data_IF_808865804950
#
_entry.id   IF_808865804950
#
_cell.length_a   1.000
_cell.length_b   1.000
_cell.length_c   1.000
_cell.angle_alpha   90.00
_cell.angle_beta   90.00
_cell.angle_gamma   90.00
#
_symmetry.space_group_name_H-M   'P 1'
#
loop_
_entity.id
_entity.type
_entity.pdbx_description
1 polymer ?
#
# COMPACT_ATOMS: atom_id res chain seq x y z
N UNK A 1 -16.84 35.23 -72.87
CA UNK A 1 -17.65 36.44 -72.19
C UNK A 1 -18.44 35.55 -71.56
N UNK A 2 -18.30 36.24 -70.34
CA UNK A 2 -19.10 35.55 -69.07
C UNK A 2 -20.41 35.44 -69.00
N UNK A 3 -21.04 34.20 -68.28
CA UNK A 3 -21.62 34.15 -67.12
C UNK A 3 -22.10 32.76 -66.53
N UNK A 4 -21.93 32.17 -65.32
CA UNK A 4 -22.83 31.52 -64.65
C UNK A 4 -22.53 30.02 -64.59
N UNK A 5 -21.87 29.21 -63.84
CA UNK A 5 -21.79 28.02 -63.42
C UNK A 5 -21.38 28.25 -61.64
N UNK A 6 -22.24 29.25 -60.90
CA UNK A 6 -22.31 28.97 -59.67
C UNK A 6 -23.21 28.18 -59.57
N UNK A 7 -22.75 27.37 -57.40
CA UNK A 7 -23.83 26.32 -57.38
C UNK A 7 -23.47 24.31 -57.77
N UNK A 8 -22.15 24.44 -56.93
CA UNK A 8 -21.49 23.02 -56.67
C UNK A 8 -20.65 23.36 -55.35
N UNK A 9 -19.85 24.18 -55.31
CA UNK A 9 -19.14 24.29 -54.09
C UNK A 9 -19.21 24.93 -52.27
N UNK A 10 -20.56 24.91 -52.37
CA UNK A 10 -20.72 24.94 -51.07
C UNK A 10 -21.49 23.98 -49.91
N UNK A 11 -21.57 22.56 -49.67
CA UNK A 11 -21.59 21.77 -48.80
C UNK A 11 -20.59 20.32 -48.37
N UNK A 12 -19.75 21.11 -48.26
CA UNK A 12 -18.57 20.39 -47.39
C UNK A 12 -17.13 21.01 -46.48
N UNK A 13 -17.84 21.96 -46.10
CA UNK A 13 -16.87 22.51 -44.64
C UNK A 13 -17.86 23.37 -43.70
N UNK A 14 -19.10 22.11 -43.19
CA UNK A 14 -19.70 22.59 -42.23
C UNK A 14 -20.19 21.32 -41.31
N UNK A 15 -19.29 20.34 -41.08
CA UNK A 15 -19.64 19.17 -40.26
C UNK A 15 -18.58 18.74 -39.97
N UNK A 16 -17.55 19.35 -38.95
CA UNK A 16 -16.95 18.80 -38.00
C UNK A 16 -15.66 19.94 -36.74
N UNK A 17 -16.96 20.60 -36.84
CA UNK A 17 -16.91 21.33 -35.38
C UNK A 17 -17.76 21.38 -34.47
N UNK A 18 -17.81 19.71 -34.21
CA UNK A 18 -17.77 19.30 -32.70
C UNK A 18 -16.70 19.41 -31.99
N UNK A 19 -16.88 20.76 -31.41
CA UNK A 19 -16.12 20.55 -30.56
C UNK A 19 -16.20 19.84 -29.29
N UNK A 20 -15.73 18.85 -28.90
CA UNK A 20 -16.12 18.16 -27.64
C UNK A 20 -15.39 19.20 -26.81
N UNK A 21 -16.31 20.24 -26.29
CA UNK A 21 -16.49 20.98 -25.04
C UNK A 21 -16.67 19.51 -24.11
N UNK A 22 -15.27 19.10 -23.99
CA UNK A 22 -15.44 18.40 -22.41
C UNK A 22 -15.90 19.03 -21.41
N UNK A 23 -17.24 19.44 -20.91
CA UNK A 23 -17.39 20.07 -19.73
C UNK A 23 -16.88 19.34 -18.76
N UNK A 24 -15.40 19.64 -18.38
CA UNK A 24 -14.81 19.80 -17.51
C UNK A 24 -15.92 20.10 -16.03
N UNK A 25 -16.39 19.20 -15.76
CA UNK A 25 -17.10 19.41 -14.46
C UNK A 25 -16.24 20.14 -13.06
N UNK A 26 -16.50 20.90 -13.15
CA UNK A 26 -16.00 21.38 -11.98
C UNK A 26 -16.21 20.82 -10.55
N UNK A 27 -16.00 19.50 -10.49
CA UNK A 27 -16.95 19.03 -8.80
C UNK A 27 -15.20 19.18 -8.00
N UNK A 28 -14.74 19.50 -8.61
CA UNK A 28 -13.64 20.18 -7.60
C UNK A 28 -12.77 19.09 -7.05
N UNK A 29 -13.22 17.78 -7.48
CA UNK A 29 -12.03 16.55 -7.36
C UNK A 29 -10.95 16.64 -8.20
N UNK A 30 -9.73 16.14 -7.47
CA UNK A 30 -8.40 15.63 -8.25
C UNK A 30 -8.72 14.79 -8.46
N UNK A 31 -8.45 14.18 -9.86
CA UNK A 31 -8.57 12.28 -9.88
C UNK A 31 -7.24 11.52 -10.59
N UNK A 32 -6.66 11.18 -10.00
CA UNK A 32 -5.30 10.65 -10.70
C UNK A 32 -5.34 9.20 -11.02
N UNK A 33 -5.34 9.06 -12.80
CA UNK A 33 -5.07 7.61 -13.34
C UNK A 33 -4.01 6.99 -12.64
N UNK A 34 -4.03 5.63 -12.33
CA UNK A 34 -3.23 4.35 -11.70
C UNK A 34 -2.78 3.87 -12.72
N UNK A 35 -1.75 2.94 -13.09
CA UNK A 35 -1.08 1.96 -13.94
C UNK A 35 -1.09 0.40 -13.30
N UNK A 36 -1.84 -0.13 -13.80
CA UNK A 36 -1.79 -1.51 -12.91
C UNK A 36 -0.41 -2.37 -13.35
N UNK A 37 0.19 -2.73 -12.88
CA UNK A 37 1.64 -3.83 -12.97
C UNK A 37 0.99 -4.94 -13.54
N UNK A 38 1.20 -5.64 -14.39
CA UNK A 38 0.81 -6.99 -15.35
C UNK A 38 1.95 -7.69 -14.09
N UNK A 39 1.16 -8.93 -13.99
CA UNK A 39 1.67 -9.89 -12.72
C UNK A 39 3.08 -10.57 -13.84
N UNK A 40 3.82 -10.55 -12.98
CA UNK A 40 5.24 -11.04 -13.70
C UNK A 40 6.09 -12.02 -12.35
N UNK A 41 6.06 -12.97 -13.12
CA UNK A 41 6.67 -14.59 -12.66
C UNK A 41 8.11 -14.10 -11.75
N UNK A 42 8.92 -13.20 -12.31
CA UNK A 42 10.19 -13.24 -11.68
C UNK A 42 9.68 -11.97 -10.28
N UNK A 43 9.10 -11.87 -10.04
CA UNK A 43 8.72 -10.28 -8.72
C UNK A 43 8.44 -11.41 -7.69
N UNK A 44 7.70 -12.68 -7.71
CA UNK A 44 7.47 -13.88 -7.24
C UNK A 44 8.82 -14.89 -7.10
N UNK A 45 9.67 -14.62 -7.69
CA UNK A 45 11.47 -15.13 -7.58
C UNK A 45 11.48 -14.58 -6.64
N UNK A 46 11.76 -13.13 -6.64
CA UNK A 46 12.26 -12.35 -5.39
C UNK A 46 12.19 -12.00 -4.55
N UNK A 47 10.61 -12.29 -4.49
CA UNK A 47 10.15 -11.61 -2.96
C UNK A 47 10.71 -13.15 -2.16
N UNK A 48 10.29 -14.63 -2.76
CA UNK A 48 10.76 -16.01 -1.81
C UNK A 48 12.06 -15.85 -1.37
N UNK A 49 12.94 -15.32 -2.85
CA UNK A 49 14.51 -15.74 -2.37
C UNK A 49 14.85 -14.48 -1.32
N UNK A 50 14.35 -13.46 -1.28
CA UNK A 50 14.48 -12.07 -0.12
C UNK A 50 13.84 -13.15 1.33
N UNK A 51 13.00 -13.77 1.16
CA UNK A 51 12.04 -14.29 2.69
C UNK A 51 12.99 -15.56 3.13
N UNK A 52 13.70 -16.23 2.27
CA UNK A 52 14.77 -17.22 2.13
C UNK A 52 15.69 -16.69 2.95
N UNK A 53 16.77 -15.73 2.30
CA UNK A 53 17.80 -15.22 2.80
C UNK A 53 17.54 -14.49 4.71
N UNK A 54 16.18 -13.97 4.96
CA UNK A 54 15.53 -13.04 5.98
C UNK A 54 15.32 -14.45 7.00
N UNK A 55 14.89 -15.49 6.47
CA UNK A 55 15.28 -16.57 7.61
C UNK A 55 16.43 -17.18 7.57
N UNK A 56 17.23 -17.53 6.88
CA UNK A 56 18.58 -17.68 6.99
C UNK A 56 19.68 -17.31 7.70
N UNK A 57 19.40 -15.75 7.47
CA UNK A 57 19.86 -14.87 8.33
C UNK A 57 19.49 -15.17 10.15
N UNK A 58 17.90 -15.10 10.05
CA UNK A 58 17.48 -14.95 11.73
C UNK A 58 17.97 -16.55 12.18
N UNK A 59 17.69 -17.32 11.03
CA UNK A 59 18.40 -18.69 11.97
C UNK A 59 20.08 -18.82 12.52
N UNK A 60 21.04 -18.17 11.72
CA UNK A 60 21.93 -17.98 11.49
C UNK A 60 22.13 -17.47 12.98
N UNK A 61 21.87 -16.05 13.30
CA UNK A 61 21.88 -14.95 14.26
C UNK A 61 21.44 -16.26 15.96
N UNK A 62 20.46 -17.08 15.36
CA UNK A 62 19.68 -17.74 17.17
C UNK A 62 21.26 -18.86 17.03
N UNK A 63 21.41 -19.49 15.84
CA UNK A 63 22.38 -20.40 16.70
C UNK A 63 23.70 -19.82 16.95
N UNK A 64 23.78 -18.31 16.40
CA UNK A 64 25.59 -17.90 17.01
C UNK A 64 25.42 -16.91 18.22
N UNK A 65 24.44 -16.80 18.37
CA UNK A 65 23.66 -15.87 19.78
C UNK A 65 23.07 -16.40 20.78
N UNK A 66 22.41 -17.58 20.63
CA UNK A 66 21.60 -18.57 21.95
C UNK A 66 20.72 -17.65 22.52
N UNK A 67 20.16 -16.70 21.17
CA UNK A 67 18.26 -16.30 22.35
C UNK A 67 17.58 -17.26 21.87
N UNK A 68 17.50 -18.32 22.99
CA UNK A 68 15.90 -18.74 23.19
C UNK A 68 14.88 -17.76 23.30
N UNK A 69 14.13 -18.32 22.26
CA UNK A 69 12.53 -17.56 21.70
C UNK A 69 12.04 -17.31 23.44
N UNK A 70 11.89 -16.32 23.85
CA UNK A 70 10.76 -15.31 24.59
C UNK A 70 10.99 -14.07 23.09
N UNK A 71 10.31 -14.55 22.56
CA UNK A 71 8.88 -13.90 21.42
C UNK A 71 8.02 -13.62 22.67
N UNK A 72 7.90 -12.79 23.48
CA UNK A 72 6.91 -12.56 23.97
C UNK A 72 5.86 -11.56 23.53
N UNK A 73 4.66 -11.99 22.64
CA UNK A 73 3.85 -10.78 22.35
C UNK A 73 4.59 -9.44 22.15
N UNK A 74 5.27 -9.15 21.62
CA UNK A 74 5.57 -7.39 21.47
C UNK A 74 4.40 -6.89 20.58
N UNK A 75 2.90 -6.41 21.59
CA UNK A 75 2.36 -5.59 20.75
C UNK A 75 2.50 -4.62 19.27
N UNK A 76 4.20 -3.83 19.30
CA UNK A 76 4.39 -3.32 18.40
C UNK A 76 5.35 -3.67 17.63
N UNK A 77 4.89 -4.56 16.57
CA UNK A 77 5.64 -5.34 15.41
C UNK A 77 4.97 -3.91 14.54
N UNK A 78 6.12 -3.17 13.96
CA UNK A 78 6.16 -2.21 13.31
C UNK A 78 5.64 -2.62 11.60
N UNK A 79 4.50 -2.41 10.92
CA UNK A 79 3.40 -2.78 9.79
C UNK A 79 4.24 -2.42 8.68
N UNK A 80 5.31 -1.21 8.77
CA UNK A 80 6.07 -0.97 7.41
C UNK A 80 7.09 -1.87 7.52
N UNK A 81 7.65 -2.24 8.56
CA UNK A 81 8.75 -3.52 8.19
C UNK A 81 8.14 -5.20 7.79
N UNK A 82 6.54 -5.03 7.69
CA UNK A 82 6.26 -6.28 6.71
C UNK A 82 5.59 -6.02 5.69
N UNK A 83 6.05 -4.94 5.12
CA UNK A 83 5.84 -4.42 3.65
C UNK A 83 6.71 -5.00 2.73
N UNK A 84 5.73 -5.87 1.67
CA UNK A 84 6.49 -5.82 0.29
C UNK A 84 5.95 -5.07 -0.68
N UNK A 85 6.39 -4.25 -1.21
CA UNK A 85 6.18 -3.83 -2.61
C UNK A 85 6.35 -4.57 -3.67
N UNK A 86 6.90 -5.28 -3.57
CA UNK A 86 6.84 -6.41 -4.72
C UNK A 86 5.49 -7.46 -5.48
N UNK A 87 4.56 -7.39 -4.32
CA UNK A 87 3.03 -7.42 -4.71
C UNK A 87 2.38 -6.36 -5.43
N UNK A 88 3.23 -5.14 -4.87
CA UNK A 88 2.87 -3.67 -5.47
C UNK A 88 2.23 -3.70 -6.57
N UNK A 89 0.54 -3.60 -6.66
CA UNK A 89 0.44 -3.50 -8.11
C UNK A 89 0.03 -2.48 -9.04
N UNK A 90 -0.24 -1.25 -8.28
CA UNK A 90 -0.80 0.04 -8.76
C UNK A 90 0.05 1.43 -8.64
N UNK A 91 0.44 2.11 -9.45
CA UNK A 91 1.14 3.30 -9.36
C UNK A 91 0.72 4.26 -9.79
N UNK A 92 0.76 5.60 -9.75
CA UNK A 92 1.20 6.89 -10.27
C UNK A 92 1.49 7.84 -10.60
N UNK A 93 1.67 8.96 -11.68
CA UNK A 93 2.39 9.78 -11.68
C UNK A 93 2.64 11.04 -10.50
N UNK A 94 3.38 11.12 -10.25
CA UNK A 94 3.99 12.51 -9.93
C UNK A 94 5.04 13.48 -10.23
N UNK A 95 5.09 14.82 -9.80
CA UNK A 95 6.11 15.49 -10.16
C UNK A 95 6.90 16.09 -8.93
N UNK A 96 8.28 16.42 -8.73
CA UNK A 96 8.89 17.13 -7.57
C UNK A 96 10.16 17.87 -8.21
N UNK A 97 9.65 19.26 -8.21
CA UNK A 97 10.20 20.33 -8.32
C UNK A 97 10.15 21.38 -9.68
N UNK A 98 10.56 22.42 -9.58
CA UNK A 98 10.55 23.35 -10.64
C UNK A 98 11.68 23.20 -12.01
N UNK A 99 11.40 23.24 -13.13
CA UNK A 99 10.29 22.27 -13.63
C UNK A 99 9.99 21.18 -12.80
N UNK A 100 8.85 20.37 -13.21
CA UNK A 100 8.62 19.33 -13.00
C UNK A 100 9.30 18.27 -13.03
N UNK A 101 10.21 17.39 -12.18
CA UNK A 101 10.64 15.78 -12.32
C UNK A 101 9.85 15.18 -12.16
N UNK A 102 9.68 14.31 -12.70
CA UNK A 102 8.44 12.48 -13.42
C UNK A 102 9.28 12.13 -12.62
N UNK A 103 8.25 11.11 -11.04
CA UNK A 103 8.25 9.77 -10.79
C UNK A 103 6.99 9.34 -10.65
N UNK A 104 7.09 7.79 -10.90
CA UNK A 104 5.90 7.03 -11.15
C UNK A 104 6.23 6.24 -9.65
N UNK A 105 4.70 6.69 -8.56
CA UNK A 105 4.99 6.11 -7.30
C UNK A 105 3.44 5.50 -6.96
N UNK A 106 4.07 4.28 -5.27
CA UNK A 106 2.98 3.89 -5.03
C UNK A 106 2.10 4.84 -4.45
N UNK A 107 0.57 5.24 -4.37
CA UNK A 107 0.52 5.75 -3.11
C UNK A 107 -0.74 5.04 -2.13
N UNK A 108 0.29 5.00 -1.15
CA UNK A 108 0.63 3.99 -0.08
C UNK A 108 0.04 4.15 1.47
N UNK A 109 -1.43 3.88 1.86
CA UNK A 109 -1.77 4.15 2.72
C UNK A 109 -1.44 3.58 4.01
N UNK A 110 -0.15 2.66 4.00
CA UNK A 110 -0.01 2.15 5.06
C UNK A 110 1.68 2.43 5.65
N UNK A 111 1.62 3.87 4.99
CA UNK A 111 2.93 4.32 5.32
C UNK A 111 2.88 6.12 4.84
N UNK A 112 4.02 7.25 5.45
CA UNK A 112 3.40 8.38 5.64
C UNK A 112 4.63 9.17 5.26
N UNK A 113 5.86 8.45 4.50
CA UNK A 113 6.72 9.61 3.71
C UNK A 113 6.70 9.26 2.51
N UNK A 114 7.11 10.51 2.00
CA UNK A 114 7.13 10.73 0.06
C UNK A 114 8.85 10.69 0.44
N UNK A 115 9.39 9.59 -0.85
CA UNK A 115 10.83 9.50 -1.04
C UNK A 115 11.03 9.41 -2.26
N UNK A 116 11.89 9.57 -3.05
CA UNK A 116 12.15 8.91 -4.40
C UNK A 116 14.14 9.27 -4.23
N UNK A 117 14.22 8.37 -5.57
CA UNK A 117 15.45 8.49 -5.81
C UNK A 117 16.33 9.30 -6.13
N UNK A 118 17.39 10.23 -5.77
CA UNK A 118 18.50 10.57 -5.61
C UNK A 118 19.25 10.51 -6.48
N UNK A 119 19.60 12.01 -7.60
CA UNK A 119 20.84 12.13 -8.53
C UNK A 119 22.14 11.77 -7.78
N UNK A 120 22.34 11.86 -6.06
CA UNK A 120 23.23 10.96 -5.28
C UNK A 120 22.89 9.85 -5.39
N UNK A 121 22.37 8.75 -5.60
CA UNK A 121 22.26 7.57 -5.32
C UNK A 121 23.34 7.05 -6.64
N UNK A 122 24.61 6.41 -6.15
CA UNK A 122 25.54 6.22 -6.97
C UNK A 122 25.80 4.39 -6.56
N UNK A 123 25.84 3.79 -5.53
CA UNK A 123 26.34 2.53 -5.30
C UNK A 123 25.47 1.88 -5.31
N UNK A 124 23.10 1.89 -5.08
CA UNK A 124 22.30 1.20 -5.41
C UNK A 124 21.89 1.15 -6.77
N UNK A 125 22.13 -0.33 -7.47
CA UNK A 125 22.08 -0.68 -8.77
C UNK A 125 20.96 -0.46 -8.90
N UNK A 126 19.87 -0.68 -8.16
CA UNK A 126 18.47 -0.24 -8.49
C UNK A 126 18.27 1.46 -9.22
N UNK A 127 18.61 2.47 -8.60
CA UNK A 127 18.70 3.66 -8.69
C UNK A 127 19.43 3.98 -10.21
N UNK A 128 20.13 3.11 -11.61
CA UNK A 128 20.28 2.88 -12.57
C UNK A 128 19.11 2.41 -13.38
N UNK A 129 17.79 2.04 -12.95
CA UNK A 129 17.27 1.57 -13.79
C UNK A 129 15.70 2.32 -13.05
N UNK A 130 15.66 3.52 -12.20
CA UNK A 130 14.59 4.11 -12.20
C UNK A 130 15.03 5.79 -12.08
N UNK A 131 13.99 6.46 -12.04
CA UNK A 131 13.85 7.77 -12.14
C UNK A 131 14.72 8.32 -11.00
N UNK A 132 15.29 9.41 -11.36
CA UNK A 132 16.50 10.16 -10.37
C UNK A 132 16.32 11.99 -10.13
N UNK A 133 16.08 11.88 -8.98
CA UNK A 133 15.42 13.87 -8.24
C UNK A 133 16.80 14.42 -8.47
N UNK A 134 17.01 15.67 -9.34
CA UNK A 134 18.26 16.22 -9.91
C UNK A 134 17.75 17.72 -8.55
N UNK A 135 17.95 17.59 -7.30
CA UNK A 135 18.14 19.51 -6.87
C UNK A 135 19.08 19.85 -7.68
N UNK A 136 19.54 20.49 -8.45
CA UNK A 136 20.57 21.60 -8.75
C UNK A 136 19.25 21.37 -10.07
N UNK A 137 18.89 20.89 -10.66
CA UNK A 137 17.69 21.50 -11.47
C UNK A 137 16.40 21.80 -11.52
N UNK A 138 16.40 22.09 -10.47
CA UNK A 138 14.57 22.59 -9.74
C UNK A 138 15.48 23.99 -9.07
N UNK A 139 14.42 24.62 -9.46
CA UNK A 139 14.38 26.70 -8.86
C UNK A 139 13.66 26.60 -7.51
N UNK A 140 13.12 25.68 -7.04
CA UNK A 140 11.82 25.46 -5.80
C UNK A 140 12.45 24.70 -4.70
N UNK A 141 13.81 24.10 -4.83
CA UNK A 141 14.26 23.20 -4.41
C UNK A 141 14.70 24.08 -3.21
N UNK A 142 14.46 23.51 -1.53
CA UNK A 142 15.31 24.06 -0.39
C UNK A 142 15.81 22.67 0.15
N UNK A 143 17.34 22.93 0.85
CA UNK A 143 18.02 21.90 1.29
C UNK A 143 17.59 21.76 3.07
N UNK A 144 17.28 20.40 2.79
CA UNK A 144 17.08 20.01 4.96
C UNK A 144 18.61 19.52 5.01
N UNK A 145 18.76 18.46 4.20
CA UNK A 145 19.91 17.15 4.85
C UNK A 145 20.04 16.38 5.59
N UNK A 146 19.04 16.67 6.41
CA UNK A 146 18.55 15.76 7.41
C UNK A 146 18.32 14.39 7.45
N UNK A 147 19.56 13.35 8.05
CA UNK A 147 19.51 11.93 7.41
C UNK A 147 18.12 11.04 7.83
N UNK A 148 17.08 10.10 7.10
CA UNK A 148 16.48 9.72 7.25
C UNK A 148 16.92 7.91 6.83
N UNK A 149 16.31 7.09 7.45
CA UNK A 149 16.34 5.53 6.81
C UNK A 149 14.73 5.08 7.28
N UNK A 150 14.08 4.22 6.65
CA UNK A 150 13.06 3.51 6.62
C UNK A 150 13.11 2.09 6.22
N UNK A 151 13.25 0.87 7.13
CA UNK A 151 13.25 -0.46 7.06
C UNK A 151 11.51 -0.78 6.22
N UNK A 152 11.77 -1.75 5.44
CA UNK A 152 10.88 -2.46 5.13
C UNK A 152 10.74 -3.90 5.13
N UNK A 153 9.50 -4.38 5.21
CA UNK A 153 10.27 -6.14 5.00
C UNK A 153 11.01 -6.21 4.00
N UNK A 154 10.96 -6.49 2.88
CA UNK A 154 11.52 -6.96 2.03
C UNK A 154 12.77 -5.92 1.50
N UNK A 155 13.01 -4.71 2.23
CA UNK A 155 13.94 -4.45 1.94
C UNK A 155 14.20 -3.29 2.81
N UNK A 156 15.29 -2.19 2.60
CA UNK A 156 15.21 -0.79 3.32
C UNK A 156 15.86 0.39 2.57
N UNK A 157 15.41 1.83 2.43
CA UNK A 157 16.25 2.98 1.62
C UNK A 157 16.60 3.33 2.98
N UNK A 158 17.77 4.05 2.53
CA UNK A 158 18.55 5.61 3.42
C UNK A 158 18.89 6.67 2.61
N UNK A 159 19.06 7.55 3.19
CA UNK A 159 19.21 8.85 2.71
C UNK A 159 19.00 10.26 3.17
N UNK A 160 18.32 11.17 2.77
CA UNK A 160 18.11 12.73 3.74
C UNK A 160 17.11 13.44 3.24
N UNK A 161 16.38 14.15 4.31
CA UNK A 161 15.40 14.96 3.67
C UNK A 161 15.67 16.41 2.79
N UNK A 162 14.60 16.69 1.78
CA UNK A 162 14.75 17.58 1.13
C UNK A 162 13.38 18.43 1.04
N UNK A 163 13.41 19.88 0.69
CA UNK A 163 12.22 20.38 0.80
C UNK A 163 11.90 20.80 -0.97
N UNK A 164 10.77 20.54 -1.57
CA UNK A 164 11.05 21.48 -2.93
C UNK A 164 8.62 21.07 -3.16
N UNK A 165 8.62 21.73 -3.92
CA UNK A 165 7.15 21.56 -5.13
C UNK A 165 6.74 20.35 -5.04
N UNK A 166 5.58 19.59 -4.35
CA UNK A 166 5.10 18.18 -5.37
C UNK A 166 4.20 18.44 -5.89
N UNK A 167 3.80 17.87 -7.45
CA UNK A 167 3.07 18.07 -7.93
C UNK A 167 1.97 16.52 -8.54
N UNK A 168 0.94 16.73 -8.02
CA UNK A 168 -0.05 15.51 -7.98
C UNK A 168 -0.93 16.20 -9.14
N UNK A 169 -0.74 15.48 -9.96
CA UNK A 169 -1.94 15.83 -11.34
C UNK A 169 -1.69 17.24 -11.51
N UNK A 170 -2.85 18.03 -11.11
CA UNK A 170 -2.69 19.20 -11.32
C UNK A 170 -2.47 20.29 -10.36
N UNK A 171 -2.55 19.41 -9.09
CA UNK A 171 -2.08 20.48 -7.67
C UNK A 171 -0.45 20.36 -7.68
N UNK A 172 -0.35 21.53 -7.35
CA UNK A 172 1.15 21.82 -6.45
C UNK A 172 1.26 22.32 -5.44
N UNK A 173 1.42 20.81 -4.75
CA UNK A 173 1.72 21.15 -3.29
C UNK A 173 3.16 21.55 -2.87
N UNK A 174 3.02 23.06 -2.52
CA UNK A 174 4.38 23.87 -2.15
C UNK A 174 5.05 23.19 -1.07
N UNK A 175 6.59 23.11 -0.75
CA UNK A 175 7.02 23.26 0.56
C UNK A 175 6.84 21.76 0.95
N UNK A 176 7.05 20.45 0.14
CA UNK A 176 6.96 19.39 0.32
C UNK A 176 7.93 19.01 1.21
N UNK A 177 8.08 18.31 2.47
CA UNK A 177 9.33 17.67 3.05
C UNK A 177 9.32 15.76 2.48
N UNK A 178 10.39 15.27 1.81
CA UNK A 178 10.47 14.23 1.19
C UNK A 178 12.09 13.61 1.29
N UNK A 179 12.40 12.57 0.93
CA UNK A 179 13.20 11.98 1.42
C UNK A 179 13.95 11.52 -0.54
N UNK A 180 14.94 11.88 -0.56
CA UNK A 180 16.15 11.72 -1.24
C UNK A 180 16.55 10.69 -0.76
N UNK A 181 17.22 9.67 -1.89
CA UNK A 181 17.09 8.16 -1.22
C UNK A 181 18.42 7.88 -1.68
N UNK A 182 19.84 7.83 -1.35
CA UNK A 182 21.00 7.31 -1.58
C UNK A 182 21.45 6.06 -1.73
N UNK A 183 21.13 5.26 -0.99
CA UNK A 183 20.96 3.83 -0.96
C UNK A 183 20.14 3.28 -0.56
N UNK A 184 19.44 2.11 -1.67
CA UNK A 184 18.42 1.49 -2.02
C UNK A 184 18.71 -0.05 -2.26
N UNK A 185 19.01 -1.01 -1.06
CA UNK A 185 19.37 -2.42 -0.78
C UNK A 185 17.66 -2.82 -1.23
N UNK A 186 18.15 -3.73 -1.51
CA UNK A 186 17.09 -5.25 -1.76
C UNK A 186 17.01 -5.10 -3.63
N UNK A 187 17.00 -6.46 -3.81
CA UNK A 187 16.10 -7.31 -5.05
C UNK A 187 14.90 -6.70 -5.13
N UNK A 188 14.10 -5.90 -4.16
CA UNK A 188 12.66 -5.64 -4.45
C UNK A 188 12.91 -4.28 -5.12
N UNK A 189 13.95 -3.45 -5.09
CA UNK A 189 13.49 -2.05 -5.73
C UNK A 189 14.44 -2.48 -7.13
N UNK A 190 15.20 -3.35 -7.23
CA UNK A 190 15.77 -4.22 -8.50
C UNK A 190 14.54 -4.65 -9.58
N UNK A 191 13.57 -4.88 -8.98
CA UNK A 191 12.32 -5.34 -9.84
C UNK A 191 11.25 -4.62 -9.74
N UNK A 192 10.94 -3.75 -8.71
CA UNK A 192 10.10 -1.88 -9.22
C UNK A 192 9.80 -1.56 -10.20
N UNK A 193 8.73 -1.53 -10.61
CA UNK A 193 8.45 -0.70 -11.84
C UNK A 193 7.97 0.45 -11.16
N UNK A 194 8.36 1.31 -10.22
CA UNK A 194 7.77 2.45 -9.59
C UNK A 194 8.91 3.17 -8.94
N UNK A 195 9.46 4.20 -8.94
CA UNK A 195 10.40 4.91 -8.52
C UNK A 195 10.74 5.24 -7.13
N UNK A 196 9.37 5.74 -6.86
CA UNK A 196 9.22 6.01 -5.10
C UNK A 196 7.97 5.50 -4.29
N UNK A 197 7.69 6.14 -3.61
CA UNK A 197 5.90 5.52 -2.62
C UNK A 197 6.26 7.45 -2.39
N UNK A 198 5.11 7.32 -2.53
CA UNK A 198 3.96 8.95 -1.36
C UNK A 198 3.31 8.08 -0.66
N UNK A 199 3.47 8.44 0.76
CA UNK A 199 2.63 7.98 1.75
C UNK A 199 1.61 8.57 2.33
N UNK A 200 0.21 8.28 2.33
CA UNK A 200 -0.63 8.67 2.74
C UNK A 200 -1.46 8.57 4.03
N UNK A 201 -0.75 7.85 4.68
CA UNK A 201 -1.03 7.22 6.19
C UNK A 201 -0.85 8.47 7.27
N UNK A 202 -0.98 8.34 8.58
CA UNK A 202 -1.37 9.28 9.58
C UNK A 202 0.23 10.27 9.33
N UNK A 203 0.39 11.16 10.31
CA UNK A 203 1.79 11.80 10.26
C UNK A 203 2.81 11.12 11.88
N UNK A 204 2.05 10.54 12.56
CA UNK A 204 2.34 9.69 13.92
C UNK A 204 3.26 8.64 13.52
N UNK A 205 3.17 7.93 12.24
CA UNK A 205 4.14 6.89 11.58
C UNK A 205 5.11 7.29 10.52
N UNK A 206 5.20 8.85 10.44
CA UNK A 206 6.23 9.47 9.65
C UNK A 206 7.68 9.66 9.96
N UNK A 207 8.62 9.04 9.44
CA UNK A 207 10.14 8.78 10.14
C UNK A 207 10.44 10.22 9.40
N UNK A 208 10.81 11.02 10.75
CA UNK A 208 11.20 12.21 10.93
C UNK A 208 10.18 12.93 11.56
N UNK A 209 9.44 12.64 11.80
CA UNK A 209 8.16 13.41 11.98
C UNK A 209 7.79 14.36 10.75
N UNK A 210 8.18 14.00 9.39
CA UNK A 210 7.83 14.80 8.04
C UNK A 210 6.32 14.95 7.72
N UNK A 211 5.87 15.76 7.37
CA UNK A 211 4.65 16.57 6.94
C UNK A 211 3.99 15.53 5.86
N UNK A 212 3.17 14.60 5.98
CA UNK A 212 2.42 13.57 4.94
C UNK A 212 2.05 14.89 3.86
N UNK A 213 2.19 14.23 2.28
CA UNK A 213 1.78 15.31 1.53
C UNK A 213 0.01 15.83 1.78
N UNK A 214 -0.52 14.70 1.78
CA UNK A 214 -1.75 14.71 1.89
C UNK A 214 -2.64 16.15 2.94
N UNK A 215 -1.42 16.33 3.83
CA UNK A 215 -1.62 16.76 4.93
C UNK A 215 -1.19 18.43 4.39
N UNK A 216 -0.43 18.49 3.84
CA UNK A 216 0.17 19.76 3.13
C UNK A 216 -0.97 20.21 2.25
N UNK A 217 -1.48 19.31 1.50
CA UNK A 217 -2.52 19.65 0.35
C UNK A 217 -3.97 20.00 0.99
N UNK A 218 -4.07 20.09 2.43
CA UNK A 218 -5.50 20.03 3.10
C UNK A 218 -5.18 21.84 3.61
N UNK A 219 -3.84 21.57 4.11
CA UNK A 219 -3.27 23.13 4.49
C UNK A 219 -3.41 23.71 3.58
N UNK A 220 -3.02 23.95 2.58
CA UNK A 220 -2.57 25.24 1.55
C UNK A 220 -4.38 25.35 0.65
N UNK A 221 -5.19 24.42 1.04
CA UNK A 221 -6.43 24.62 0.36
C UNK A 221 -6.42 24.07 -1.12
N UNK A 222 -5.88 23.07 -1.22
CA UNK A 222 -5.49 22.76 -2.33
C UNK A 222 -6.93 21.52 -2.94
N UNK A 223 -7.91 21.38 -1.89
CA UNK A 223 -8.56 20.25 -2.22
C UNK A 223 -10.06 20.63 -1.18
N UNK A 224 -11.04 20.22 -1.50
CA UNK A 224 -12.55 20.79 -0.97
C UNK A 224 -12.56 20.17 0.57
N UNK A 225 -12.65 19.00 0.49
CA UNK A 225 -13.03 17.80 1.30
C UNK A 225 -11.87 17.06 1.99
N UNK A 226 -11.82 16.94 2.85
CA UNK A 226 -11.03 16.33 3.70
C UNK A 226 -10.88 14.31 4.03
N UNK A 227 -11.31 13.73 2.59
CA UNK A 227 -11.14 12.99 1.62
C UNK A 227 -10.69 12.06 0.94
N UNK A 228 -9.98 11.31 0.57
CA UNK A 228 -9.64 10.81 -0.53
C UNK A 228 -10.24 9.17 -1.21
N UNK A 229 -10.23 8.82 -1.90
CA UNK A 229 -10.76 7.49 -2.44
C UNK A 229 -9.60 6.83 -3.41
N UNK A 230 -9.91 5.49 -3.46
CA UNK A 230 -9.07 4.40 -4.27
C UNK A 230 -10.11 3.62 -5.07
N UNK A 231 -10.08 3.98 -6.79
CA UNK A 231 -10.93 2.49 -7.03
C UNK A 231 -9.69 2.20 -8.04
N UNK A 232 -9.67 0.50 -7.67
CA UNK A 232 -8.68 -0.29 -7.86
C UNK A 232 -9.01 -1.68 -9.05
N UNK A 233 -8.61 -1.10 -10.49
CA UNK A 233 -9.43 -2.31 -11.56
C UNK A 233 -8.64 -3.27 -11.70
N UNK A 234 -8.82 -4.48 -10.80
CA UNK A 234 -8.42 -6.35 -11.16
C UNK A 234 -8.60 -6.47 -12.49
N UNK A 235 -9.17 -5.88 -13.35
CA UNK A 235 -8.88 -6.13 -14.80
C UNK A 235 -7.54 -5.76 -15.58
N UNK A 236 -6.89 -7.07 -15.90
CA UNK A 236 -5.44 -7.63 -16.18
C UNK A 236 -4.88 -6.78 -17.98
N UNK A 237 -6.71 -6.82 -18.77
CA UNK A 237 -6.50 -6.48 -20.02
C UNK A 237 -7.11 -4.65 -19.97
N UNK A 238 -7.37 -3.80 -19.14
CA UNK A 238 -6.96 -2.64 -19.01
C UNK A 238 -6.31 -1.77 -19.35
N UNK A 239 -6.79 -0.64 -19.60
CA UNK A 239 -5.07 0.51 -19.60
C UNK A 239 -5.42 1.09 -18.49
N UNK A 240 -6.94 1.08 -18.20
CA UNK A 240 -6.65 1.97 -16.84
C UNK A 240 -6.32 0.75 -15.71
N UNK A 241 -5.47 0.94 -14.76
CA UNK A 241 -5.37 0.39 -13.80
C UNK A 241 -6.30 0.76 -12.45
N UNK A 242 -6.74 1.97 -12.67
CA UNK A 242 -7.28 2.38 -11.42
C UNK A 242 -7.61 3.55 -11.40
N UNK A 243 -7.93 4.71 -9.94
CA UNK A 243 -7.94 5.76 -9.99
C UNK A 243 -8.03 6.27 -8.38
N UNK A 244 -7.13 7.43 -8.36
CA UNK A 244 -7.11 8.22 -6.97
C UNK A 244 -8.27 9.40 -6.72
N UNK A 245 -8.89 9.55 -6.10
CA UNK A 245 -9.81 11.04 -5.97
C UNK A 245 -9.44 11.45 -4.87
N UNK A 246 -8.69 12.80 -4.54
CA UNK A 246 -8.61 13.40 -4.00
C UNK A 246 -9.52 14.57 -3.67
N UNK A 247 -10.01 14.71 -2.74
CA UNK A 247 -11.04 16.01 -2.20
C UNK A 247 -12.67 15.33 -2.35
N UNK A 248 -12.75 13.85 -2.54
CA UNK A 248 -14.07 13.05 -2.66
C UNK A 248 -14.07 11.03 -3.68
N UNK A 249 -14.94 11.00 -3.61
CA UNK A 249 -15.12 10.27 -4.45
C UNK A 249 -16.18 10.30 -6.10
N UNK A 250 -15.53 9.31 -7.00
CA UNK A 250 -16.31 9.12 -7.91
C UNK A 250 -17.00 7.70 -7.64
N UNK A 251 -18.73 8.63 -8.31
CA UNK A 251 -19.64 7.85 -8.33
C UNK A 251 -19.61 6.61 -9.56
N UNK A 252 -18.92 7.17 -10.25
CA UNK A 252 -19.05 5.72 -10.98
C UNK A 252 -18.28 4.35 -11.19
N UNK A 253 -17.44 4.74 -9.98
CA UNK A 253 -16.52 3.59 -9.31
C UNK A 253 -16.97 2.88 -8.04
N UNK A 254 -18.64 2.95 -7.87
CA UNK A 254 -19.05 2.00 -6.69
C UNK A 254 -20.24 1.95 -7.05
N UNK A 255 -20.80 1.07 -6.62
CA UNK A 255 -22.30 0.55 -6.11
C UNK A 255 -23.29 0.74 -4.67
N UNK A 256 -24.49 1.89 -4.43
CA UNK A 256 -24.63 1.78 -3.25
C UNK A 256 -24.41 2.96 -2.44
N UNK A 257 -23.82 3.00 -1.53
CA UNK A 257 -23.54 3.15 -0.33
C UNK A 257 -22.34 2.68 0.62
N UNK A 258 -21.65 3.38 0.76
CA UNK A 258 -20.55 3.23 1.92
C UNK A 258 -20.59 2.96 2.90
N UNK A 259 -20.32 2.08 3.44
CA UNK A 259 -20.38 1.72 5.19
C UNK A 259 -19.05 2.14 5.81
N UNK A 260 -19.03 3.43 6.81
CA UNK A 260 -18.05 3.91 7.07
C UNK A 260 -17.76 3.19 8.72
N UNK A 261 -16.49 2.81 8.91
CA UNK A 261 -16.10 2.84 10.02
C UNK A 261 -14.80 3.47 11.01
N UNK A 262 -14.83 3.95 12.10
CA UNK A 262 -14.18 4.69 12.65
C UNK A 262 -12.59 4.52 12.56
N UNK A 263 -11.66 5.16 12.22
CA UNK A 263 -10.09 4.41 12.42
C UNK A 263 -10.17 4.65 14.10
N UNK A 264 -9.49 3.33 14.25
CA UNK A 264 -9.06 2.99 16.28
C UNK A 264 -7.72 3.19 16.51
N UNK A 265 -7.05 3.57 15.99
CA UNK A 265 -5.81 3.93 16.03
C UNK A 265 -4.85 5.01 14.92
N UNK A 266 -5.11 6.30 15.90
CA UNK A 266 -4.23 7.24 14.65
C UNK A 266 -2.46 6.87 14.47
N UNK A 267 -2.81 6.33 12.75
CA UNK A 267 -0.59 5.85 12.28
C UNK A 267 -1.65 5.22 10.87
N UNK A 268 -1.94 4.44 11.27
CA UNK A 268 -2.74 3.35 9.82
C UNK A 268 -3.91 4.35 9.70
N UNK A 269 -4.50 3.32 8.61
CA UNK A 269 -5.71 3.84 8.41
C UNK A 269 -6.28 2.44 8.73
N UNK A 270 -6.28 1.68 9.99
CA UNK A 270 -6.72 1.22 11.27
C UNK A 270 -8.28 1.01 11.52
N UNK A 271 -9.05 -0.35 11.73
CA UNK A 271 -9.72 -0.09 12.08
C UNK A 271 -10.19 -1.08 12.56
N UNK A 272 -11.73 -1.16 13.25
CA UNK A 272 -11.78 -2.81 14.16
C UNK A 272 -12.92 -3.56 13.02
N UNK A 273 -12.12 -4.80 12.89
CA UNK A 273 -13.10 -6.01 11.86
C UNK A 273 -13.86 -7.18 12.78
N UNK A 274 -14.68 -7.31 12.38
CA UNK A 274 -15.80 -8.91 12.80
C UNK A 274 -14.85 -10.13 12.47
N UNK A 275 -15.91 -11.43 12.45
CA UNK A 275 -14.81 -12.75 11.92
C UNK A 275 -14.23 -12.73 10.87
N UNK A 276 -13.56 -13.60 10.29
CA UNK A 276 -13.55 -13.53 8.68
C UNK A 276 -14.42 -14.91 8.63
N UNK A 277 -14.94 -15.25 7.51
CA UNK A 277 -15.63 -16.28 6.95
C UNK A 277 -14.91 -16.79 5.77
N UNK A 278 -15.57 -18.45 5.97
CA UNK A 278 -14.91 -19.41 5.04
C UNK A 278 -16.32 -19.51 4.14
N UNK A 279 -16.44 -19.60 3.32
CA UNK A 279 -17.83 -19.69 2.92
C UNK A 279 -18.63 -18.94 4.04
N UNK A 280 -19.72 -19.60 4.56
CA UNK A 280 -20.66 -19.13 5.06
C UNK A 280 -20.33 -19.51 6.83
N UNK A 281 -19.08 -20.10 7.05
CA UNK A 281 -18.92 -20.84 8.09
C UNK A 281 -17.60 -19.30 9.22
N UNK A 282 -17.97 -19.18 9.99
CA UNK A 282 -17.06 -18.36 11.06
C UNK A 282 -15.62 -19.09 11.39
N UNK A 283 -14.27 -18.51 11.16
CA UNK A 283 -12.94 -19.09 11.36
C UNK A 283 -12.75 -18.96 13.06
N UNK A 284 -13.89 -18.43 14.11
CA UNK A 284 -13.67 -18.30 15.14
C UNK A 284 -12.46 -17.46 15.83
N UNK A 285 -11.35 -17.10 14.75
CA UNK A 285 -9.77 -16.71 15.37
C UNK A 285 -10.25 -14.91 15.90
N UNK A 286 -11.02 -14.19 14.59
CA UNK A 286 -11.70 -12.91 15.03
C UNK A 286 -13.02 -12.76 15.50
N UNK A 287 -13.66 -13.92 16.02
CA UNK A 287 -14.84 -13.87 16.71
C UNK A 287 -15.19 -12.50 17.92
N UNK A 288 -14.17 -12.33 18.19
CA UNK A 288 -13.61 -11.12 19.72
C UNK A 288 -13.47 -9.99 19.27
N UNK A 289 -13.18 -9.85 17.62
CA UNK A 289 -12.80 -8.61 17.05
C UNK A 289 -11.08 -8.81 16.76
N UNK A 290 -11.03 -8.08 15.12
CA UNK A 290 -9.65 -7.86 14.70
C UNK A 290 -9.63 -6.49 14.31
N UNK A 291 -8.33 -6.42 14.72
CA UNK A 291 -7.58 -5.11 13.74
C UNK A 291 -7.61 -5.65 12.18
N UNK A 292 -8.03 -4.47 11.54
CA UNK A 292 -7.95 -4.25 10.20
C UNK A 292 -7.18 -3.26 9.45
N UNK A 293 -6.25 -2.80 8.82
CA UNK A 293 -5.46 -1.99 8.06
C UNK A 293 -5.91 -1.94 6.51
N UNK A 294 -6.41 -0.74 5.87
CA UNK A 294 -6.69 -0.36 4.44
C UNK A 294 -5.28 -0.07 3.83
N UNK A 295 -4.27 -0.74 3.42
CA UNK A 295 -3.53 -0.78 2.49
C UNK A 295 -3.51 -0.92 1.03
N UNK A 296 -2.96 0.26 0.41
CA UNK A 296 -2.88 0.62 -0.85
C UNK A 296 -1.56 0.12 -1.42
N UNK A 297 -0.78 -0.05 -0.82
CA UNK A 297 0.31 -0.29 -1.05
C UNK A 297 1.13 -2.04 -1.37
N UNK A 298 0.19 -2.54 -0.33
CA UNK A 298 -0.03 -4.02 -0.61
C UNK A 298 -1.10 -4.72 -1.60
N UNK A 299 -0.56 -5.85 -2.17
CA UNK A 299 -1.63 -6.90 -3.13
C UNK A 299 -2.25 -8.03 -2.35
N UNK A 300 -1.60 -8.26 -1.35
CA UNK A 300 -1.90 -9.44 -0.51
C UNK A 300 -2.69 -9.22 0.20
N UNK A 301 -3.98 -9.58 0.82
CA UNK A 301 -4.47 -9.63 2.46
C UNK A 301 -3.13 -10.70 2.45
N UNK A 302 -2.76 -9.86 3.93
CA UNK A 302 -2.31 -10.14 5.33
C UNK A 302 -2.98 -10.56 6.33
N UNK A 303 -3.28 -11.67 6.98
CA UNK A 303 -3.62 -11.80 8.43
C UNK A 303 -2.54 -12.94 9.46
N UNK A 304 -3.79 -13.62 10.45
CA UNK A 304 -3.48 -14.62 11.31
C UNK A 304 -2.68 -15.78 10.51
N UNK A 305 -1.91 -16.31 10.96
CA UNK A 305 -1.28 -17.76 10.08
C UNK A 305 -2.10 -18.75 10.15
N UNK A 306 -3.06 -19.07 11.52
CA UNK A 306 -4.17 -20.15 11.51
C UNK A 306 -5.30 -19.50 10.62
N UNK A 307 -5.50 -18.17 10.52
CA UNK A 307 -6.93 -17.92 9.43
C UNK A 307 -6.14 -18.20 8.22
N UNK A 308 -5.56 -17.78 7.68
CA UNK A 308 -4.62 -17.78 6.22
C UNK A 308 -4.44 -19.17 6.17
N UNK A 309 -4.37 -20.27 7.41
CA UNK A 309 -3.87 -21.73 6.38
C UNK A 309 -5.54 -22.05 6.72
N UNK A 310 -6.54 -22.20 7.53
CA UNK A 310 -7.50 -22.53 7.03
C UNK A 310 -8.09 -21.98 5.50
N UNK A 311 -8.08 -20.95 5.01
CA UNK A 311 -8.31 -20.33 3.92
C UNK A 311 -7.44 -21.34 2.58
N UNK A 312 -5.85 -21.50 3.18
CA UNK A 312 -5.41 -22.08 1.76
C UNK A 312 -6.00 -24.15 2.08
N UNK A 313 -6.26 -24.44 3.06
CA UNK A 313 -6.79 -25.86 3.21
C UNK A 313 -8.22 -25.60 2.19
N UNK A 314 -9.15 -24.84 2.62
CA UNK A 314 -10.50 -24.21 2.24
C UNK A 314 -10.37 -24.17 0.75
N UNK A 315 -9.30 -23.47 0.03
CA UNK A 315 -9.31 -23.46 -1.24
C UNK A 315 -8.34 -24.39 -1.97
N UNK A 316 -7.67 -25.26 -1.58
CA UNK A 316 -7.08 -26.29 -2.15
C UNK A 316 -5.50 -25.66 -2.16
N UNK A 317 -4.59 -24.91 -1.63
CA UNK A 317 -3.53 -24.10 -1.82
C UNK A 317 -2.77 -24.98 -0.99
N UNK A 318 -1.19 -25.17 -1.51
CA UNK A 318 -0.30 -25.78 -0.56
C UNK A 318 0.33 -24.63 -0.12
N UNK A 319 1.46 -24.44 0.89
CA UNK A 319 1.73 -24.47 2.04
C UNK A 319 2.98 -24.80 2.75
N UNK A 320 3.94 -24.23 3.37
CA UNK A 320 4.92 -24.89 4.24
C UNK A 320 4.25 -25.51 5.48
N UNK A 321 3.94 -24.28 6.14
CA UNK A 321 2.37 -23.93 7.65
C UNK A 321 1.60 -25.59 7.11
N UNK A 322 1.08 -25.89 5.99
CA UNK A 322 0.37 -26.77 6.20
C UNK A 322 1.10 -28.17 6.18
N UNK A 323 2.82 -28.27 6.17
CA UNK A 323 3.39 -29.65 6.65
C UNK A 323 3.90 -29.76 7.66
N UNK A 324 3.61 -28.77 8.37
CA UNK A 324 4.64 -29.00 9.56
C UNK A 324 2.94 -28.99 10.50
N UNK A 325 2.18 -28.34 10.09
CA UNK A 325 0.74 -28.59 11.05
C UNK A 325 0.28 -30.45 10.59
N UNK A 326 0.47 -30.82 9.49
CA UNK A 326 0.55 -32.34 9.37
C UNK A 326 1.24 -32.88 10.50
N UNK A 327 2.52 -32.53 10.73
CA UNK A 327 3.23 -33.39 11.42
C UNK A 327 3.02 -33.12 12.84
N UNK A 328 2.53 -32.28 13.28
CA UNK A 328 1.84 -31.68 14.61
C UNK A 328 0.35 -32.52 14.78
N UNK A 329 -0.54 -32.52 13.95
CA UNK A 329 -1.56 -33.46 13.83
C UNK A 329 -1.08 -34.74 14.00
N UNK A 330 -0.37 -35.65 13.60
CA UNK A 330 0.05 -37.15 13.53
C UNK A 330 0.48 -37.21 14.87
N UNK A 331 1.52 -36.27 15.42
CA UNK A 331 2.19 -36.45 16.69
C UNK A 331 1.05 -35.98 17.77
N UNK A 332 0.00 -35.04 17.95
CA UNK A 332 -0.28 -34.82 19.15
C UNK A 332 -1.50 -34.64 18.87
N UNK A 333 -2.25 -34.32 17.58
CA UNK A 333 -3.46 -34.37 16.98
C UNK A 333 -4.61 -35.16 18.07
N UNK A 334 -4.53 -36.13 18.61
CA UNK A 334 -5.34 -37.04 19.56
C UNK A 334 -5.23 -36.23 21.08
N UNK A 335 -4.23 -36.07 21.64
CA UNK A 335 -4.04 -35.55 22.85
C UNK A 335 -4.85 -34.15 22.60
N UNK A 336 -4.73 -33.47 22.00
CA UNK A 336 -5.21 -32.04 21.89
C UNK A 336 -6.70 -32.38 21.79
N UNK A 337 -7.39 -32.72 21.01
CA UNK A 337 -8.99 -33.78 21.46
C UNK A 337 -9.77 -33.47 22.06
N UNK A 338 -8.65 -34.50 23.05
CA UNK A 338 -9.02 -34.99 24.42
C UNK A 338 -8.53 -33.97 25.27
N UNK A 339 -7.61 -33.44 25.69
CA UNK A 339 -7.76 -32.07 26.46
C UNK A 339 -8.88 -30.70 25.94
N UNK A 340 -9.00 -30.53 24.45
CA UNK A 340 -10.44 -29.92 24.68
C UNK A 340 -11.59 -30.35 24.82
N UNK A 341 -11.81 -31.82 24.58
CA UNK A 341 -13.39 -32.38 25.21
C UNK A 341 -13.25 -32.49 26.68
N UNK A 342 -12.36 -32.60 27.30
CA UNK A 342 -12.19 -32.34 28.53
C UNK A 342 -12.53 -31.06 29.10
N UNK A 343 -12.05 -30.10 28.69
CA UNK A 343 -12.36 -28.60 28.78
C UNK A 343 -14.25 -28.22 28.62
N UNK A 344 -14.25 -28.53 27.36
CA UNK A 344 -16.23 -28.32 27.23
C UNK A 344 -16.93 -29.43 28.16
N UNK A 345 -16.37 -30.69 28.60
CA UNK A 345 -16.95 -31.32 29.84
C UNK A 345 -16.88 -30.58 31.11
N UNK A 346 -16.07 -30.10 31.52
CA UNK A 346 -15.97 -30.02 33.20
C UNK A 346 -16.95 -28.28 32.88
N UNK A 347 -17.61 -27.65 32.02
CA UNK A 347 -18.73 -26.95 32.13
C UNK A 347 -19.94 -27.67 32.48
N UNK A 348 -20.40 -28.81 32.69
CA UNK A 348 -21.40 -29.14 32.91
C UNK A 348 -21.38 -30.21 34.82
N UNK A 349 -20.58 -29.68 35.20
CA UNK A 349 -20.54 -29.63 36.99
C UNK A 349 -20.21 -29.03 37.71
N UNK A 350 -21.21 -28.04 38.14
CA UNK A 350 -21.25 -27.25 38.85
C UNK A 350 -22.90 -27.27 39.43
N UNK A 351 -23.23 -28.20 40.63
CA UNK A 351 -24.92 -27.95 40.95
C UNK A 351 -24.79 -27.58 42.12
N UNK A 352 -24.82 -26.15 42.19
CA UNK A 352 -25.49 -24.89 43.73
C UNK A 352 -24.15 -25.37 44.97
N UNK A 353 -23.99 -24.35 45.44
CA UNK A 353 -24.21 -23.88 47.08
C UNK A 353 -22.78 -23.26 47.25
N UNK A 354 -22.58 -21.72 47.47
CA UNK A 354 -23.70 -20.68 48.49
C UNK A 354 -23.54 -19.54 48.69
N UNK A 355 -24.15 -18.84 48.62
CA UNK A 355 -24.36 -17.01 48.83
C UNK A 355 -23.97 -16.99 50.72
N UNK A 356 -22.93 -16.14 50.71
CA UNK A 356 -22.59 -15.37 52.03
C UNK A 356 -22.20 -13.78 51.70
N UNK A 357 -22.55 -13.05 52.32
CA UNK A 357 -22.30 -11.54 51.60
C UNK A 357 -20.85 -11.01 51.31
#
# INVERSE_FOLDING_TARGET
MEMSMNVVVLSLFVSSLLLSVVTASDDGLVRIGLKKKKFDPNNRLASRLESEDRQALIASMQEKYGLHNNLGDHEDTDIVALKNYMDAQYYGEIGVGTPPQKFTVIFDTGSSNLWVPSSKCYFSVACYFHSKYKASESKTYKKNGKPASIQYGTGAISGFFSYDNVQVGNLVVEDQEFIETTKEPGLIFLAAKFDGILGLGFKEISVGKAVPVWYNMLKQGLIKEPVFSFWLNRNVGEEVGGEIVFGGVDPDHYKGKHTYVPVTQKGYWQFDMGDVLIGDKPTGFCAGGCAAIADSGTSLLAGPTTVVTMINHAIGATGVVSQECKAVVQQYGQTIIDLLLAETTTENLLPNWIVHF
#
